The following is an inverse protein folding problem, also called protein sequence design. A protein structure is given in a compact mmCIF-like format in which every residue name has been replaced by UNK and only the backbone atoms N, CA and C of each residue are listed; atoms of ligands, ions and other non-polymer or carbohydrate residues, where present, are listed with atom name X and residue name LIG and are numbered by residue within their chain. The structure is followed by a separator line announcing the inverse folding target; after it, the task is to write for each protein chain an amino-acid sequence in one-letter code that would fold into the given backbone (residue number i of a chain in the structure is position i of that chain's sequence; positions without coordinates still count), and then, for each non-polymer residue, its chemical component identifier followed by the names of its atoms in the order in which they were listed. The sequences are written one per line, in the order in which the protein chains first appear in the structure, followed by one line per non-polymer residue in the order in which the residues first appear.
data_IF_033927111108
#
_entry.id   IF_033927111108
#
_cell.length_a   1.000
_cell.length_b   1.000
_cell.length_c   1.000
_cell.angle_alpha   90.00
_cell.angle_beta   90.00
_cell.angle_gamma   90.00
#
_symmetry.space_group_name_H-M   'P 1'
#
loop_
_entity.id
_entity.type
_entity.pdbx_description
1 polymer ?
#
# COMPACT_ATOMS: atom_id res chain seq x y z
N UNK A 1 3.99 -14.31 15.23
CA UNK A 1 4.35 -13.75 14.53
C UNK A 1 4.48 -12.88 12.88
N UNK A 2 4.69 -11.67 12.75
CA UNK A 2 3.98 -10.87 11.70
C UNK A 2 4.71 -11.78 10.38
N UNK A 3 3.51 -11.77 9.70
CA UNK A 3 3.59 -12.37 8.44
C UNK A 3 3.62 -11.27 7.58
N UNK A 4 4.69 -10.92 6.89
CA UNK A 4 5.18 -9.57 6.13
C UNK A 4 6.27 -10.01 5.18
N UNK A 5 6.34 -9.55 3.84
CA UNK A 5 7.48 -9.27 2.77
C UNK A 5 7.83 -8.10 2.40
N UNK A 6 9.41 -8.00 2.61
CA UNK A 6 9.89 -6.85 1.69
C UNK A 6 10.00 -6.65 0.82
N UNK A 7 9.58 -5.95 0.32
CA UNK A 7 9.49 -5.17 -1.36
C UNK A 7 10.15 -4.14 -2.26
N UNK A 8 10.69 -3.77 -1.63
CA UNK A 8 11.72 -2.63 -1.75
C UNK A 8 12.05 -2.07 -0.59
N UNK A 9 13.64 -1.06 -0.97
CA UNK A 9 14.22 -1.17 0.10
C UNK A 9 12.90 0.04 1.35
N UNK A 10 12.19 0.48 0.88
CA UNK A 10 10.78 1.27 1.84
C UNK A 10 9.76 0.98 1.91
N UNK A 11 9.35 -0.27 1.03
CA UNK A 11 7.77 -1.16 1.56
C UNK A 11 7.96 -2.06 1.75
N UNK A 12 7.23 -2.39 2.40
CA UNK A 12 6.46 -3.43 2.82
C UNK A 12 5.07 -4.49 2.64
N UNK A 13 4.59 -5.45 2.45
CA UNK A 13 3.64 -5.44 2.02
C UNK A 13 3.66 -7.26 3.76
N UNK A 14 2.56 -7.25 3.94
CA UNK A 14 1.60 -8.24 4.96
C UNK A 14 0.47 -8.07 5.61
N UNK A 15 0.31 -8.62 6.36
CA UNK A 15 -0.60 -8.86 7.07
C UNK A 15 -0.90 -8.15 8.03
N UNK A 16 -1.85 -8.02 9.02
CA UNK A 16 -2.09 -7.10 9.76
C UNK A 16 -1.90 -7.07 11.41
N UNK A 17 -0.92 -6.10 11.51
CA UNK A 17 -0.20 -6.31 12.90
C UNK A 17 -0.81 -5.96 13.57
N UNK A 18 -0.80 -6.49 14.80
CA UNK A 18 -1.38 -6.47 15.90
C UNK A 18 -0.12 -5.50 17.13
N UNK A 19 -0.87 -5.12 18.48
CA UNK A 19 -0.11 -4.25 18.94
C UNK A 19 1.17 -4.16 19.51
N UNK A 20 1.63 -5.46 19.71
CA UNK A 20 2.70 -6.08 20.04
C UNK A 20 3.75 -5.83 18.66
N UNK A 21 3.13 -5.61 17.49
CA UNK A 21 3.82 -5.81 15.90
C UNK A 21 4.56 -4.54 15.95
N UNK A 22 3.83 -3.19 16.28
CA UNK A 22 4.01 -2.23 16.35
C UNK A 22 5.99 -1.95 16.40
N UNK A 23 6.59 -2.80 17.69
CA UNK A 23 8.10 -2.42 17.80
C UNK A 23 9.09 -3.19 16.77
N UNK A 24 8.14 -4.40 15.97
CA UNK A 24 9.18 -4.95 15.37
C UNK A 24 8.94 -3.74 13.60
N UNK A 25 7.69 -3.56 13.58
CA UNK A 25 7.55 -2.22 12.69
C UNK A 25 8.92 -0.91 12.61
N UNK A 26 8.70 -0.65 13.79
CA UNK A 26 9.60 0.60 14.58
C UNK A 26 11.00 -0.02 14.26
N UNK A 27 11.81 -0.90 14.29
CA UNK A 27 13.00 -1.35 14.25
C UNK A 27 13.21 -1.60 12.71
N UNK A 28 12.34 -1.70 11.73
CA UNK A 28 12.66 -2.09 10.52
C UNK A 28 12.35 -0.57 9.77
N UNK A 29 12.68 0.56 11.08
CA UNK A 29 12.12 2.15 9.72
C UNK A 29 10.90 2.60 9.73
N UNK A 30 9.43 1.25 9.61
CA UNK A 30 8.77 1.95 9.30
C UNK A 30 7.82 3.34 10.17
N UNK A 31 7.45 3.69 9.08
CA UNK A 31 7.35 5.37 9.50
C UNK A 31 5.65 5.71 9.11
N UNK A 32 4.79 4.69 8.58
CA UNK A 32 3.51 4.93 7.88
C UNK A 32 2.66 3.22 7.46
N UNK A 33 2.15 3.26 8.60
CA UNK A 33 1.24 1.71 8.35
C UNK A 33 -0.30 1.87 7.57
N UNK A 34 -0.73 1.52 6.35
CA UNK A 34 -1.56 1.66 5.81
C UNK A 34 -2.58 0.25 5.46
N UNK A 35 -3.66 0.25 6.52
CA UNK A 35 -4.42 -0.76 6.72
C UNK A 35 -5.64 -0.68 5.58
N UNK A 36 -5.92 -1.86 5.27
CA UNK A 36 -7.13 -1.17 3.39
C UNK A 36 -8.13 -2.05 4.05
N UNK A 37 -8.56 -2.92 5.31
CA UNK A 37 -9.33 -3.52 5.97
C UNK A 37 -10.46 -2.92 6.10
N UNK A 38 -12.09 -3.19 5.52
CA UNK A 38 -13.21 -2.78 5.77
C UNK A 38 -13.88 -3.42 7.17
N UNK A 39 -13.48 -4.83 7.09
CA UNK A 39 -13.50 -5.73 8.78
C UNK A 39 -13.19 -5.34 10.19
N UNK A 40 -11.47 -4.27 9.61
CA UNK A 40 -10.67 -4.32 10.60
C UNK A 40 -9.77 -3.27 11.21
N UNK A 41 -10.65 -2.48 12.20
CA UNK A 41 -9.74 -0.78 12.33
C UNK A 41 -8.11 -1.40 12.71
N UNK A 42 -7.38 -0.35 12.85
CA UNK A 42 -6.24 -0.60 13.31
C UNK A 42 -5.90 -0.93 14.51
N UNK A 43 -5.18 -1.93 14.93
CA UNK A 43 -4.77 -1.97 16.33
C UNK A 43 -4.26 -0.96 17.07
N UNK A 44 -4.63 -0.58 18.44
CA UNK A 44 -4.00 -0.07 19.07
C UNK A 44 -2.48 0.30 19.09
N UNK A 45 -1.91 1.49 19.00
CA UNK A 45 -0.07 1.55 19.07
C UNK A 45 -0.19 2.18 20.49
N UNK A 46 0.47 1.55 21.72
CA UNK A 46 0.43 2.06 23.24
C UNK A 46 2.07 2.63 22.81
N UNK A 47 2.82 2.86 22.28
CA UNK A 47 3.80 3.91 22.74
C UNK A 47 3.32 5.15 22.00
N UNK A 48 4.46 6.43 22.69
CA UNK A 48 4.16 7.28 22.65
C UNK A 48 4.99 8.54 21.76
N UNK A 49 5.72 8.97 20.62
CA UNK A 49 4.31 9.26 20.42
C UNK A 49 3.65 7.52 19.24
N UNK A 50 2.39 7.59 19.30
CA UNK A 50 1.73 6.33 18.46
C UNK A 50 2.44 5.93 16.95
N UNK A 51 2.92 5.19 15.92
CA UNK A 51 3.25 5.00 14.97
C UNK A 51 2.25 5.42 14.24
N UNK A 52 2.29 6.20 12.93
CA UNK A 52 0.87 6.89 12.07
C UNK A 52 0.58 5.60 11.31
N UNK A 53 -0.60 5.48 11.38
CA UNK A 53 -1.42 4.40 10.69
C UNK A 53 -2.44 4.87 10.17
N UNK A 54 -2.90 4.68 9.02
CA UNK A 54 -3.60 5.51 8.45
C UNK A 54 -4.81 4.45 7.40
N UNK A 55 -5.96 4.55 8.26
CA UNK A 55 -7.28 3.65 7.73
C UNK A 55 -7.73 3.84 6.27
N UNK A 56 -7.67 2.90 5.46
CA UNK A 56 -8.31 2.82 4.04
C UNK A 56 -8.84 1.57 4.04
N UNK A 57 -10.41 1.73 4.68
CA UNK A 57 -11.44 1.09 4.24
C UNK A 57 -11.77 -0.01 2.97
N UNK A 58 -11.70 -0.92 3.03
CA UNK A 58 -12.32 -1.64 1.15
C UNK A 58 -12.65 -2.47 1.54
N UNK A 59 -13.03 -3.93 0.75
CA UNK A 59 -13.74 -4.81 0.14
C UNK A 59 -12.67 -5.57 -0.52
N UNK A 60 -12.28 -7.09 -0.05
CA UNK A 60 -12.06 -8.08 -1.16
C UNK A 60 -13.14 -8.66 -1.81
N UNK A 61 -13.41 -8.19 -2.87
CA UNK A 61 -14.31 -8.76 -3.62
C UNK A 61 -14.20 -8.02 -4.93
N UNK A 62 -15.05 -9.41 -5.83
CA UNK A 62 -15.03 -8.88 -7.25
C UNK A 62 -16.15 -7.69 -7.80
N UNK A 63 -17.15 -7.51 -7.16
CA UNK A 63 -18.14 -6.59 -6.86
C UNK A 63 -18.11 -5.14 -6.27
N UNK A 64 -17.23 -5.24 -5.54
CA UNK A 64 -17.37 -3.82 -4.92
C UNK A 64 -15.69 -3.79 -5.19
N UNK A 65 -14.91 -2.76 -6.18
CA UNK A 65 -13.73 -2.35 -6.53
C UNK A 65 -13.22 -1.43 -5.70
N UNK A 66 -11.84 -1.79 -5.12
CA UNK A 66 -11.02 -0.32 -4.29
C UNK A 66 -11.28 0.18 -5.47
N UNK A 67 -11.72 1.57 -4.41
CA UNK A 67 -12.19 3.44 -5.47
C UNK A 67 -10.65 3.43 -5.47
N UNK A 68 -10.05 4.19 -6.63
CA UNK A 68 -8.93 4.15 -7.06
C UNK A 68 -8.69 5.77 -6.32
N UNK A 69 -9.26 6.28 -5.95
CA UNK A 69 -8.83 7.52 -5.00
C UNK A 69 -8.47 7.15 -3.59
N UNK A 70 -8.67 5.91 -3.41
CA UNK A 70 -8.39 5.28 -2.11
C UNK A 70 -6.72 4.84 -2.74
N UNK A 71 -6.72 4.03 -3.44
CA UNK A 71 -5.12 3.97 -3.65
C UNK A 71 -4.69 5.02 -4.02
N UNK A 72 -4.97 6.17 -4.65
CA UNK A 72 -4.48 7.36 -5.03
C UNK A 72 -4.16 8.19 -3.22
N UNK A 73 -4.63 8.26 -2.51
CA UNK A 73 -4.37 8.60 -1.18
C UNK A 73 -3.63 7.93 -0.45
N UNK A 74 -3.48 6.66 -0.32
CA UNK A 74 -2.67 6.09 0.02
C UNK A 74 -0.89 6.39 -0.77
N UNK A 75 -1.32 6.21 -1.94
CA UNK A 75 0.23 6.37 -2.56
C UNK A 75 0.97 7.65 -2.07
N UNK A 76 -0.11 9.09 -2.15
CA UNK A 76 0.14 10.16 -2.09
C UNK A 76 1.11 10.07 -0.54
N UNK A 77 0.16 9.65 0.29
CA UNK A 77 0.98 9.64 1.60
C UNK A 77 2.31 8.76 1.64
N UNK A 78 2.35 7.91 1.03
CA UNK A 78 3.20 6.94 0.91
C UNK A 78 4.19 7.69 0.45
N UNK A 79 4.32 7.81 -0.58
CA UNK A 79 5.12 8.91 -1.52
C UNK A 79 6.23 10.43 -0.35
N UNK A 80 4.93 11.11 0.24
CA UNK A 80 5.28 11.83 1.51
C UNK A 80 6.59 10.86 2.10
N UNK A 81 6.22 10.19 2.98
CA UNK A 81 6.71 9.39 3.99
C UNK A 81 8.03 8.82 3.09
N UNK A 82 8.32 8.56 1.99
CA UNK A 82 9.00 7.37 1.47
C UNK A 82 10.35 8.58 1.15
N UNK A 83 9.75 9.78 0.22
CA UNK A 83 10.95 11.31 0.06
C UNK A 83 11.47 11.78 1.06
N UNK A 84 11.21 11.49 2.58
CA UNK A 84 11.86 11.93 3.64
C UNK A 84 12.76 10.61 4.02
N UNK A 85 12.66 9.91 3.20
CA UNK A 85 13.90 8.52 3.94
C UNK A 85 13.26 7.37 4.84
N UNK A 86 11.58 7.61 4.61
CA UNK A 86 11.07 7.18 5.31
C UNK A 86 10.46 5.55 4.90
N UNK A 87 10.04 4.31 5.73
CA UNK A 87 9.36 3.30 5.41
C UNK A 87 7.62 3.21 5.72
N UNK A 88 7.20 2.34 4.25
CA UNK A 88 5.77 1.89 4.41
C UNK A 88 5.49 0.70 4.84
N UNK A 89 4.69 0.45 5.56
CA UNK A 89 3.96 -0.70 5.31
C UNK A 89 2.64 -0.97 5.07
N UNK A 90 2.11 -1.91 4.23
CA UNK A 90 0.53 -1.90 3.50
C UNK A 90 0.00 -3.08 3.85
N UNK A 91 -1.04 -3.57 4.42
CA UNK A 91 -1.59 -4.82 4.67
C UNK A 91 -3.06 -4.34 4.38
N UNK A 92 -3.34 -5.35 4.60
CA UNK A 92 -4.95 -6.31 4.43
C UNK A 92 -4.88 -7.52 5.62
N UNK A 93 -5.81 -8.29 5.12
CA UNK A 93 -6.22 -9.59 6.18
C UNK A 93 -4.72 -10.65 5.69
N UNK A 94 -4.39 -11.03 4.46
CA UNK A 94 -3.67 -12.19 4.39
C UNK A 94 -2.33 -11.95 3.61
N UNK A 95 -2.20 -10.39 3.24
CA UNK A 95 -1.31 -9.67 2.66
C UNK A 95 -1.41 -10.00 0.95
N UNK A 96 -2.89 -10.60 0.42
CA UNK A 96 -2.57 -11.54 -0.81
C UNK A 96 -3.24 -10.40 -2.03
N UNK A 97 -4.12 -9.64 -1.60
CA UNK A 97 -5.17 -8.32 -2.33
C UNK A 97 -5.07 -7.56 -2.31
N UNK A 98 -6.06 -6.82 -1.34
CA UNK A 98 -6.14 -5.57 -1.20
C UNK A 98 -4.75 -4.60 -1.08
N UNK A 99 -3.75 -5.45 -0.03
CA UNK A 99 -2.10 -4.79 0.12
C UNK A 99 -1.72 -5.02 -1.12
N UNK A 100 -1.89 -6.21 -1.72
CA UNK A 100 -0.89 -5.77 -2.74
C UNK A 100 -1.26 -4.86 -3.70
N UNK A 101 -2.91 -4.33 -3.84
CA UNK A 101 -2.83 -3.73 -5.02
C UNK A 101 -2.32 -2.28 -4.28
N UNK A 102 -2.60 -2.00 -3.05
CA UNK A 102 -1.83 -0.96 -2.71
C UNK A 102 -0.43 -0.30 -2.61
N UNK A 103 0.21 -1.96 -2.19
CA UNK A 103 1.80 -2.17 -2.31
C UNK A 103 1.90 -1.67 -3.91
N UNK A 104 1.03 -2.29 -5.25
CA UNK A 104 1.49 -1.60 -6.59
C UNK A 104 1.30 -0.23 -6.74
N UNK A 105 0.22 0.26 -6.08
CA UNK A 105 -0.19 1.87 -5.97
C UNK A 105 1.14 2.68 -6.00
N UNK A 106 2.10 2.26 -4.61
CA UNK A 106 2.69 2.93 -4.01
C UNK A 106 4.57 2.71 -5.12
N UNK A 107 4.38 1.58 -5.92
CA UNK A 107 5.55 1.26 -6.94
C UNK A 107 5.25 1.84 -8.17
N UNK A 108 4.19 2.08 -8.37
CA UNK A 108 3.24 2.86 -9.94
C UNK A 108 3.79 4.72 -9.08
N UNK A 109 3.51 5.27 -8.25
CA UNK A 109 3.59 6.39 -7.69
C UNK A 109 5.48 6.92 -7.58
N UNK A 110 6.27 5.80 -7.90
CA UNK A 110 7.49 6.02 -7.40
C UNK A 110 8.25 5.37 -8.95
N UNK A 111 7.13 4.92 -9.75
CA UNK A 111 7.90 5.49 -11.36
C UNK A 111 7.86 4.22 -11.60
N UNK A 112 7.56 2.63 -11.08
CA UNK A 112 7.47 1.27 -11.84
C UNK A 112 6.21 1.26 -12.49
N UNK A 113 6.18 0.38 -13.82
CA UNK A 113 5.17 0.29 -15.05
C UNK A 113 4.38 -0.84 -13.80
N UNK A 114 3.12 -0.77 -13.63
CA UNK A 114 1.92 -1.67 -13.39
C UNK A 114 2.36 -3.27 -13.41
N UNK A 115 3.39 -3.43 -14.87
CA UNK A 115 3.48 -4.83 -14.92
C UNK A 115 5.03 -5.10 -14.28
N UNK A 116 5.98 -3.95 -14.25
CA UNK A 116 7.17 -3.94 -12.91
C UNK A 116 6.40 -4.25 -12.27
N UNK A 117 5.49 -3.42 -11.20
CA UNK A 117 5.18 -3.59 -9.99
C UNK A 117 4.73 -4.97 -9.51
N UNK A 118 3.51 -5.65 -10.45
CA UNK A 118 3.08 -7.05 -10.02
C UNK A 118 4.10 -8.25 -10.27
N UNK A 119 5.07 -7.57 -10.72
CA UNK A 119 6.21 -9.16 -11.16
C UNK A 119 7.17 -8.81 -9.51
N UNK A 120 7.42 -7.26 -9.33
CA UNK A 120 8.22 -7.45 -8.41
C UNK A 120 7.69 -7.78 -6.99
N UNK A 121 6.56 -7.65 -7.09
CA UNK A 121 5.54 -7.77 -5.76
C UNK A 121 5.51 -9.87 -5.47
N UNK A 122 5.21 -10.09 -6.95
CA UNK A 122 5.49 -11.35 -6.95
C UNK A 122 6.45 -12.56 -6.66
N UNK A 123 7.82 -12.07 -6.95
CA UNK A 123 8.95 -12.22 -7.08
C UNK A 123 9.31 -12.22 -5.14
N UNK A 124 9.16 -11.24 -4.45
CA UNK A 124 9.25 -11.23 -3.07
C UNK A 124 8.15 -11.45 -2.04
N UNK A 125 6.74 -11.57 -2.41
CA UNK A 125 5.91 -12.35 -1.86
C UNK A 125 5.25 -13.54 -2.33
N UNK A 126 5.66 -14.50 -1.35
CA UNK A 126 5.15 -15.80 -2.27
C UNK A 126 3.06 -16.14 -1.84
N UNK A 127 3.06 -15.25 -1.28
CA UNK A 127 1.38 -15.13 -0.67
C UNK A 127 0.68 -14.44 -1.35
N UNK A 128 1.42 -13.39 -2.42
CA UNK A 128 0.53 -12.20 -3.12
C UNK A 128 0.09 -12.76 -4.67
N UNK A 129 -0.61 -12.06 -4.67
CA UNK A 129 -2.05 -12.85 -6.19
C UNK A 129 -2.54 -11.19 -6.86
N UNK A 130 -1.31 -10.78 -7.36
CA UNK A 130 -1.71 -9.55 -8.13
C UNK A 130 -2.47 -9.71 -9.43
N UNK A 131 -2.63 -11.50 -9.63
CA UNK A 131 -3.10 -11.62 -10.96
C UNK A 131 -4.46 -11.57 -11.02
N UNK A 132 -5.30 -11.65 -10.23
CA UNK A 132 -6.76 -11.82 -9.70
C UNK A 132 -7.40 -10.97 -10.70
N UNK A 133 -8.18 -11.37 -11.81
CA UNK A 133 -8.36 -10.04 -12.50
C UNK A 133 -9.23 -8.80 -11.40
N UNK A 134 -9.72 -8.94 -10.66
CA UNK A 134 -10.53 -7.80 -9.83
C UNK A 134 -9.28 -6.83 -8.96
N UNK A 135 -8.54 -7.85 -8.66
CA UNK A 135 -7.18 -6.45 -8.40
C UNK A 135 -6.53 -5.97 -9.33
N UNK A 136 -6.13 -6.96 -10.66
CA UNK A 136 -5.01 -6.94 -11.17
C UNK A 136 -5.48 -5.01 -12.18
N UNK A 137 -7.02 -5.39 -12.62
CA UNK A 137 -7.76 -4.42 -13.32
C UNK A 137 -7.86 -3.16 -12.62
N UNK A 138 -7.51 -2.90 -11.23
CA UNK A 138 -7.61 -1.90 -10.19
C UNK A 138 -6.41 -1.01 -9.96
N UNK A 139 -4.95 -2.05 -10.66
CA UNK A 139 -3.93 -1.74 -10.59
C UNK A 139 -3.36 -1.04 -11.87
N UNK A 140 -3.87 -2.01 -12.76
CA UNK A 140 -3.88 -0.92 -14.30
C UNK A 140 -4.59 0.42 -14.60
N UNK A 141 -5.98 0.29 -14.13
CA UNK A 141 -6.60 1.66 -13.67
C UNK A 141 -5.92 2.78 -12.77
N UNK A 142 -5.43 2.04 -11.82
CA UNK A 142 -4.90 3.31 -11.19
C UNK A 142 -3.06 3.85 -11.91
N UNK A 143 -2.59 3.24 -12.35
CA UNK A 143 -1.49 3.53 -13.15
C UNK A 143 -2.30 4.45 -14.30
N UNK A 144 -2.90 4.61 -14.90
CA UNK A 144 -3.82 5.02 -16.04
C UNK A 144 -3.49 6.65 -15.21
N UNK A 145 -4.50 6.62 -13.96
CA UNK A 145 -4.94 7.85 -13.13
C UNK A 145 -3.43 8.24 -12.71
N UNK A 146 -2.91 7.79 -12.61
CA UNK A 146 -1.39 8.30 -11.82
C UNK A 146 -0.61 9.13 -12.55
N UNK A 147 -0.56 8.54 -13.79
CA UNK A 147 0.06 8.92 -14.73
C UNK A 147 -0.10 10.13 -15.96
N UNK A 148 -1.77 9.92 -15.62
CA UNK A 148 -2.02 11.23 -16.35
C UNK A 148 -2.44 12.43 -15.14
N UNK A 149 -2.05 12.67 -14.05
CA UNK A 149 -2.36 13.72 -12.75
C UNK A 149 -1.44 14.91 -13.27
N UNK A 150 -0.04 14.33 -12.75
CA UNK A 150 0.92 15.43 -13.36
C UNK A 150 0.45 16.61 -14.73
N UNK A 151 0.21 16.41 -15.57
CA UNK A 151 -0.37 17.33 -16.50
C UNK A 151 -1.49 18.56 -16.07
N UNK A 152 -2.58 17.70 -15.45
CA UNK A 152 -2.89 18.52 -15.07
C UNK A 152 -2.88 19.20 -13.67
N UNK A 153 -2.28 18.83 -12.88
CA UNK A 153 -1.59 19.41 -11.75
C UNK A 153 -1.02 20.47 -11.95
N UNK A 154 0.09 20.70 -13.15
CA UNK A 154 1.13 21.60 -13.86
C UNK A 154 0.41 23.09 -14.84
N UNK A 155 -0.85 22.16 -15.43
CA UNK A 155 -1.58 23.16 -16.25
C UNK A 155 -2.26 24.66 -15.52
N UNK A 156 -3.20 24.58 -14.44
CA UNK A 156 -3.60 25.21 -14.30
C UNK A 156 -2.56 26.22 -13.16
N UNK A 157 -1.24 26.41 -12.85
CA UNK A 157 -0.69 27.40 -12.50
C UNK A 157 0.38 28.28 -13.30
N UNK A 158 -0.39 27.99 -14.17
CA UNK A 158 0.83 29.08 -15.22
C UNK A 158 -0.08 30.66 -15.48
#
# INVERSE_FOLDING_TARGET
MLDFSQITDYLFIGTTPRSEAYHTLRELGVSLVINMRMERPPYRDSNDPPLRTMWLPTFDSPFIPIPLRVLERGAKAAMQVIDHGGKVYVHCAAGAHRGVAMGAAVLIAEGYTPEEAIALIKEHRAAADPDIWYIRRQIFRFANLWNRAPEKELAPGE
#
